data_IF_415063212040
#
_entry.id   IF_415063212040
#
_cell.length_a   1.000
_cell.length_b   1.000
_cell.length_c   1.000
_cell.angle_alpha   90.00
_cell.angle_beta   90.00
_cell.angle_gamma   90.00
#
_symmetry.space_group_name_H-M   'P 1'
#
loop_
_entity.id
_entity.type
_entity.pdbx_description
1 polymer ?
#
# COMPACT_ATOMS: atom_id res chain seq x y z
N UNK A 1 4.30 -0.76 26.78
CA UNK A 1 4.69 -1.29 25.38
C UNK A 1 3.28 -1.75 24.95
N UNK A 2 3.76 -1.36 23.21
CA UNK A 2 2.31 -2.03 22.51
C UNK A 2 1.62 -3.34 22.58
N UNK A 3 0.68 -3.56 22.82
CA UNK A 3 -0.07 -5.11 22.74
C UNK A 3 -0.11 -5.61 21.50
N UNK A 4 0.47 -4.63 20.42
CA UNK A 4 0.36 -5.31 19.07
C UNK A 4 1.77 -5.46 18.30
N UNK A 5 1.81 -6.17 17.75
CA UNK A 5 3.00 -6.86 16.76
C UNK A 5 2.83 -6.42 15.37
N UNK A 6 3.42 -5.96 14.64
CA UNK A 6 3.43 -6.00 13.25
C UNK A 6 3.37 -6.17 12.59
N UNK A 7 2.75 -6.79 11.62
CA UNK A 7 2.93 -8.37 10.47
C UNK A 7 1.92 -7.59 9.70
N UNK A 8 3.31 -7.39 8.45
CA UNK A 8 3.08 -6.58 6.96
C UNK A 8 2.00 -7.19 6.48
N UNK A 9 2.42 -8.88 6.26
CA UNK A 9 1.64 -9.72 5.02
C UNK A 9 0.36 -9.93 5.76
N UNK A 10 -0.19 -10.25 7.04
CA UNK A 10 -1.50 -10.39 7.52
C UNK A 10 -1.63 -9.04 7.37
N UNK A 11 -1.49 -7.99 7.72
CA UNK A 11 -1.96 -7.01 7.87
C UNK A 11 -2.64 -6.24 5.99
N UNK A 12 -1.88 -6.69 5.18
CA UNK A 12 -2.11 -6.56 3.76
C UNK A 12 -3.49 -7.41 3.39
N UNK A 13 -3.71 -8.54 3.67
CA UNK A 13 -4.57 -9.29 3.39
C UNK A 13 -5.89 -8.72 4.15
N UNK A 14 -5.52 -8.39 5.39
CA UNK A 14 -7.00 -7.68 6.24
C UNK A 14 -7.08 -7.11 5.44
N UNK A 15 -6.31 -5.85 5.65
CA UNK A 15 -7.14 -4.91 5.29
C UNK A 15 -7.66 -4.78 3.50
N UNK A 16 -7.35 -5.69 2.54
CA UNK A 16 -8.11 -5.88 1.59
C UNK A 16 -8.92 -6.56 1.78
N UNK A 17 -9.48 -7.55 2.45
CA UNK A 17 -10.63 -8.24 2.50
C UNK A 17 -11.47 -7.36 3.32
N UNK A 18 -11.15 -6.27 4.14
CA UNK A 18 -11.95 -5.02 4.63
C UNK A 18 -12.17 -4.50 3.40
N UNK A 19 -11.31 -3.97 2.45
CA UNK A 19 -12.06 -3.02 1.46
C UNK A 19 -12.93 -3.73 0.49
N UNK A 20 -12.38 -4.96 0.40
CA UNK A 20 -13.34 -5.56 -0.56
C UNK A 20 -14.84 -5.66 -0.25
N UNK A 21 -15.13 -5.70 1.23
CA UNK A 21 -16.19 -5.80 1.82
C UNK A 21 -16.86 -4.27 1.87
N UNK A 22 -16.57 -3.25 1.60
CA UNK A 22 -16.64 -1.81 1.83
C UNK A 22 -16.85 -1.86 0.25
N UNK A 23 -16.35 -2.21 -0.66
CA UNK A 23 -16.20 -1.35 -2.38
C UNK A 23 -17.76 -1.13 -2.67
N UNK A 24 -18.63 -2.49 -2.80
CA UNK A 24 -19.65 -2.60 -3.26
C UNK A 24 -21.02 -0.93 -2.35
N UNK A 25 -20.62 -0.60 -1.01
CA UNK A 25 -21.57 0.40 -0.62
C UNK A 25 -21.72 1.72 -0.96
N UNK A 26 -22.42 2.82 -0.23
CA UNK A 26 -22.23 3.78 -0.80
C UNK A 26 -20.97 4.99 0.33
N UNK A 27 -21.22 5.99 0.02
CA UNK A 27 -20.10 7.18 0.73
C UNK A 27 -20.81 6.89 1.75
N UNK A 28 -19.84 7.21 2.98
CA UNK A 28 -18.76 7.17 2.73
C UNK A 28 -17.82 5.78 3.48
N UNK A 29 -19.04 4.66 3.07
CA UNK A 29 -17.83 3.36 3.72
C UNK A 29 -17.55 2.81 2.22
N UNK A 30 -17.55 3.21 0.74
CA UNK A 30 -17.02 3.22 -0.28
C UNK A 30 -15.18 3.85 -0.49
N UNK A 31 -15.61 5.27 0.17
CA UNK A 31 -13.87 5.98 0.23
C UNK A 31 -13.36 5.16 1.22
N UNK A 32 -13.62 4.61 2.34
CA UNK A 32 -12.92 4.27 3.50
C UNK A 32 -12.65 2.54 3.00
N UNK A 33 -12.93 2.12 1.76
CA UNK A 33 -12.66 1.16 0.78
C UNK A 33 -10.63 1.42 0.56
N UNK A 34 -11.58 2.54 -0.42
CA UNK A 34 -10.44 3.27 -0.81
C UNK A 34 -9.08 3.71 -0.15
N UNK A 35 -9.08 3.86 1.19
CA UNK A 35 -8.04 4.40 2.43
C UNK A 35 -7.56 2.94 2.57
N UNK A 36 -8.15 1.68 2.15
CA UNK A 36 -7.76 0.28 3.27
C UNK A 36 -6.88 0.12 2.08
N UNK A 37 -7.58 0.18 0.64
CA UNK A 37 -6.71 -0.20 -0.43
C UNK A 37 -5.07 0.08 -0.81
N UNK A 38 -5.06 1.27 -0.26
CA UNK A 38 -3.78 1.79 -0.30
C UNK A 38 -2.60 1.09 1.34
N UNK A 39 -3.34 1.11 2.43
CA UNK A 39 -3.30 0.34 3.25
C UNK A 39 -2.38 -0.88 3.18
N UNK A 40 -3.68 -1.84 2.04
CA UNK A 40 -2.77 -2.74 1.89
C UNK A 40 -1.47 -3.17 0.99
N UNK A 41 -1.64 -2.51 0.12
CA UNK A 41 -1.11 -2.14 -1.00
C UNK A 41 0.27 -1.93 -0.29
N UNK A 42 0.24 -0.78 0.39
CA UNK A 42 1.94 -0.56 1.06
C UNK A 42 2.51 -1.77 2.49
N UNK A 43 1.35 -2.31 3.10
CA UNK A 43 1.30 -3.21 4.04
C UNK A 43 2.23 -4.89 2.85
N UNK A 44 2.11 -4.89 1.87
CA UNK A 44 2.19 -5.95 1.16
C UNK A 44 3.91 -5.68 0.54
N UNK A 45 4.01 -4.05 -0.13
CA UNK A 45 5.12 -3.24 -0.66
C UNK A 45 6.38 -4.15 1.01
N UNK A 46 5.84 -3.59 1.76
CA UNK A 46 7.05 -4.02 3.22
C UNK A 46 6.92 -4.74 3.49
N UNK A 47 6.53 -5.87 3.37
CA UNK A 47 6.46 -7.24 3.54
C UNK A 47 7.45 -7.44 2.80
N UNK A 48 6.99 -7.07 1.26
CA UNK A 48 8.30 -7.68 0.26
C UNK A 48 9.79 -7.22 0.26
N UNK A 49 9.50 -6.03 0.56
CA UNK A 49 10.91 -5.37 0.67
C UNK A 49 11.93 -6.37 1.90
N UNK A 50 11.45 -6.27 2.85
CA UNK A 50 11.68 -6.81 4.46
C UNK A 50 12.01 -8.47 3.96
N UNK A 51 11.27 -8.81 3.16
CA UNK A 51 12.06 -10.23 2.31
C UNK A 51 13.29 -10.49 2.27
N UNK A 52 14.10 -9.31 1.38
CA UNK A 52 15.35 -8.92 0.60
C UNK A 52 16.41 -9.08 1.66
N UNK A 53 17.06 -10.21 1.94
CA UNK A 53 18.26 -10.52 2.69
C UNK A 53 19.40 -9.10 2.82
N UNK A 54 19.36 -8.22 2.40
CA UNK A 54 19.89 -7.00 2.02
C UNK A 54 19.27 -5.69 2.76
N UNK A 55 18.37 -5.75 2.89
CA UNK A 55 17.55 -4.96 3.52
C UNK A 55 17.95 -4.63 4.78
N UNK A 56 17.67 -3.20 5.76
CA UNK A 56 17.54 -2.80 6.96
C UNK A 56 16.00 -2.10 7.02
N UNK A 57 15.24 -2.12 8.14
CA UNK A 57 14.63 -1.41 8.95
C UNK A 57 14.87 -0.09 9.22
N UNK A 58 15.29 0.50 8.46
CA UNK A 58 15.90 1.97 8.56
C UNK A 58 14.68 3.34 9.06
N UNK A 59 14.17 4.41 9.82
CA UNK A 59 12.95 5.32 10.14
C UNK A 59 13.25 6.07 8.81
N UNK A 60 14.51 6.19 7.93
CA UNK A 60 13.97 6.94 7.16
C UNK A 60 14.03 6.13 5.96
N UNK A 61 13.57 4.58 5.90
CA UNK A 61 13.49 3.79 4.81
C UNK A 61 12.38 3.96 4.16
N UNK A 62 11.83 2.53 3.05
CA UNK A 62 10.53 2.38 2.95
C UNK A 62 9.08 1.71 3.77
N UNK A 63 9.80 1.58 4.42
CA UNK A 63 9.24 0.51 5.55
C UNK A 63 8.30 1.70 6.42
N UNK A 64 8.51 2.48 7.06
CA UNK A 64 8.16 3.79 7.58
C UNK A 64 7.47 4.66 6.96
N UNK A 65 7.98 4.78 5.39
CA UNK A 65 7.06 5.60 4.27
C UNK A 65 5.74 5.68 4.21
N UNK A 66 4.42 6.39 4.01
CA UNK A 66 3.96 5.93 2.66
C UNK A 66 3.70 6.70 1.48
N UNK A 67 2.16 5.96 0.96
CA UNK A 67 2.29 6.91 -0.23
C UNK A 67 2.22 8.45 -0.08
N UNK A 68 2.61 9.10 -1.35
CA UNK A 68 3.75 8.44 -2.37
C UNK A 68 5.01 8.67 -1.81
N UNK A 69 5.80 9.22 -0.95
CA UNK A 69 7.02 9.05 -0.82
C UNK A 69 7.67 7.60 -0.64
N UNK A 70 6.65 6.80 -0.10
CA UNK A 70 7.13 5.19 0.19
C UNK A 70 8.04 4.64 -1.50
N UNK A 71 7.36 5.22 -3.14
CA UNK A 71 7.54 4.76 -4.19
C UNK A 71 9.15 5.68 -4.21
N UNK A 72 9.74 6.90 -3.59
CA UNK A 72 10.69 7.09 -3.95
C UNK A 72 12.20 6.54 -2.91
N UNK A 73 11.37 6.55 -1.87
CA UNK A 73 12.64 5.37 -1.21
C UNK A 73 12.70 4.25 -1.39
N UNK A 74 11.98 3.63 -1.82
CA UNK A 74 11.99 2.43 -2.68
C UNK A 74 12.55 1.84 -3.73
N UNK A 75 12.55 3.20 -5.02
CA UNK A 75 12.99 2.95 -6.08
C UNK A 75 14.90 3.33 -5.22
N UNK A 76 15.20 4.38 -4.63
CA UNK A 76 16.52 4.85 -4.38
C UNK A 76 17.06 3.44 -3.44
N UNK A 77 16.64 2.55 -2.62
CA UNK A 77 16.96 1.08 -2.19
C UNK A 77 17.09 0.12 -3.05
N UNK A 78 16.26 0.22 -4.09
CA UNK A 78 16.48 -1.22 -4.83
C UNK A 78 17.20 -0.53 -6.31
N UNK A 79 17.89 0.96 -6.16
CA UNK A 79 18.51 1.04 -7.30
C UNK A 79 19.91 -0.02 -7.55
N UNK A 80 19.96 -0.48 -9.11
CA UNK A 80 21.17 -1.53 -9.04
C UNK A 80 21.36 -2.68 -8.29
N UNK A 81 20.01 -3.09 -7.95
CA UNK A 81 19.81 -4.50 -7.13
C UNK A 81 18.60 -4.87 -7.70
N UNK A 82 19.25 -6.57 -7.53
CA UNK A 82 18.63 -7.32 -8.14
C UNK A 82 17.02 -7.80 -7.49
N UNK A 83 16.21 -6.60 -7.69
CA UNK A 83 14.88 -6.56 -6.72
C UNK A 83 13.74 -6.35 -7.75
N UNK A 84 13.84 -6.97 -8.77
CA UNK A 84 12.92 -6.71 -10.00
C UNK A 84 11.37 -7.03 -9.65
N UNK A 85 11.09 -7.87 -8.76
CA UNK A 85 9.60 -7.47 -8.38
C UNK A 85 9.07 -6.54 -7.73
N UNK A 86 10.16 -5.81 -7.58
CA UNK A 86 9.54 -4.62 -6.39
C UNK A 86 9.89 -3.21 -7.36
N UNK A 87 10.52 -3.54 -8.62
CA UNK A 87 10.29 -2.01 -9.91
C UNK A 87 9.12 -1.84 -9.97
N UNK A 88 8.13 -2.49 -10.13
CA UNK A 88 6.69 -2.00 -11.03
C UNK A 88 5.87 -1.40 -9.56
N UNK A 89 6.73 -1.40 -8.20
CA UNK A 89 5.40 -0.65 -7.76
C UNK A 89 6.06 0.67 -7.51
N UNK A 90 7.39 1.44 -7.85
CA UNK A 90 7.87 2.31 -8.30
C UNK A 90 7.23 3.60 -9.16
N UNK A 91 6.87 2.75 -9.74
CA UNK A 91 5.68 3.73 -11.33
C UNK A 91 5.37 4.90 -10.54
N UNK A 92 5.01 5.62 -11.41
CA UNK A 92 4.71 6.73 -11.26
C UNK A 92 3.18 6.93 -10.94
N UNK A 93 2.55 6.07 -12.17
CA UNK A 93 0.79 5.71 -12.34
C UNK A 93 0.63 4.72 -10.61
N UNK A 94 1.30 4.25 -10.04
CA UNK A 94 1.13 3.31 -9.02
C UNK A 94 0.56 3.59 -7.77
N UNK A 95 -0.90 3.56 -7.88
CA UNK A 95 -1.51 4.36 -6.67
C UNK A 95 -1.24 5.67 -6.63
N UNK A 96 -1.40 6.58 -7.58
CA UNK A 96 -1.76 7.70 -8.30
C UNK A 96 -2.69 8.12 -7.69
N UNK A 97 -2.38 9.26 -6.68
CA UNK A 97 -3.08 10.59 -6.33
C UNK A 97 -3.85 9.86 -4.81
N UNK A 98 -3.07 8.68 -4.38
CA UNK A 98 -3.71 8.24 -3.31
C UNK A 98 -2.89 8.72 -2.31
N UNK A 99 -3.03 9.29 -0.90
CA UNK A 99 -2.16 9.40 0.23
C UNK A 99 -2.64 8.77 1.68
N UNK A 100 -1.95 8.88 2.48
CA UNK A 100 -2.47 8.23 4.06
C UNK A 100 -3.19 9.58 4.69
N UNK A 101 -3.35 10.81 3.89
CA UNK A 101 -4.05 11.60 4.50
C UNK A 101 -5.76 11.76 4.03
N UNK A 102 -6.04 10.85 3.01
CA UNK A 102 -7.22 10.43 2.55
C UNK A 102 -8.32 9.93 4.00
N UNK A 103 -7.71 9.47 5.02
CA UNK A 103 -8.31 9.00 6.42
C UNK A 103 -9.09 10.00 6.97
N UNK A 104 -8.46 11.97 6.67
CA UNK A 104 -8.84 12.70 7.38
C UNK A 104 -9.85 13.33 6.09
N UNK A 105 -10.21 12.87 4.96
CA UNK A 105 -10.88 13.18 3.74
C UNK A 105 -12.41 13.42 4.17
N UNK A 106 -13.74 14.24 4.12
CA UNK A 106 -15.08 13.93 4.31
C UNK A 106 -15.95 12.95 3.58
N UNK A 107 -15.17 11.94 2.71
CA UNK A 107 -15.44 10.93 2.44
C UNK A 107 -16.07 11.34 0.85
N UNK A 108 -15.95 12.16 0.46
CA UNK A 108 -16.90 12.82 -0.95
C UNK A 108 -15.79 12.31 -2.17
N UNK A 109 -14.19 11.98 -1.60
CA UNK A 109 -13.68 11.47 -3.01
C UNK A 109 -12.51 10.51 -2.78
N UNK A 110 -12.11 9.59 -3.43
CA UNK A 110 -12.31 9.97 -4.84
C UNK A 110 -13.02 9.59 -6.07
N UNK A 111 -13.35 9.76 -7.47
CA UNK A 111 -14.37 8.97 -8.21
C UNK A 111 -14.43 7.78 -7.85
N UNK A 112 -14.82 7.22 -8.48
CA UNK A 112 -15.29 4.84 -8.98
C UNK A 112 -14.37 4.76 -9.42
N UNK A 113 -13.89 5.12 -10.80
CA UNK A 113 -12.75 5.27 -11.71
C UNK A 113 -11.18 4.51 -10.73
N UNK A 114 -11.24 6.04 -9.57
CA UNK A 114 -9.97 6.08 -9.37
C UNK A 114 -9.90 4.77 -7.96
N UNK A 115 -11.11 4.75 -7.98
CA UNK A 115 -10.78 3.64 -6.78
C UNK A 115 -10.61 2.26 -7.38
N UNK A 116 -11.40 1.63 -8.52
CA UNK A 116 -10.64 0.75 -9.12
C UNK A 116 -9.80 0.56 -9.47
N UNK A 117 -8.67 1.26 -9.73
CA UNK A 117 -7.85 1.76 -9.93
C UNK A 117 -6.67 1.45 -8.85
N UNK A 118 -6.96 1.80 -7.58
CA UNK A 118 -6.59 1.98 -6.41
C UNK A 118 -6.92 0.31 -6.05
N UNK A 119 -7.79 -0.55 -5.95
CA UNK A 119 -8.00 -1.72 -6.00
C UNK A 119 -7.30 -2.64 -6.61
N UNK A 120 -7.33 -2.48 -8.18
CA UNK A 120 -5.78 -3.27 -8.87
C UNK A 120 -4.52 -3.54 -8.38
N UNK A 121 -4.34 -2.25 -7.88
CA UNK A 121 -2.68 -2.29 -7.26
C UNK A 121 -2.44 -3.17 -5.87
N UNK A 122 -3.69 -2.33 -5.59
CA UNK A 122 -3.31 -2.81 -4.23
C UNK A 122 -3.76 -4.50 -4.23
N UNK A 123 -4.62 -5.36 -5.60
CA UNK A 123 -4.60 -6.55 -5.64
C UNK A 123 -3.31 -7.39 -6.19
N UNK A 124 -2.45 -6.33 -6.88
CA UNK A 124 -1.31 -6.78 -7.35
C UNK A 124 -0.11 -7.19 -6.13
N UNK A 125 -0.17 -5.72 -5.55
CA UNK A 125 1.18 -6.18 -4.85
C UNK A 125 0.46 -6.98 -3.58
N UNK A 126 -0.64 -7.07 -3.34
CA UNK A 126 -1.29 -8.35 -1.94
C UNK A 126 -0.93 -9.69 -2.94
N UNK A 127 -1.22 -9.78 -3.70
CA UNK A 127 -0.68 -11.43 -5.41
C UNK A 127 0.79 -11.97 -5.61
N UNK A 128 1.67 -10.49 -4.87
CA UNK A 128 3.31 -10.74 -4.80
C UNK A 128 3.35 -11.58 -3.79
N UNK A 129 2.65 -11.69 -2.85
CA UNK A 129 3.13 -11.64 -1.22
C UNK A 129 3.22 -13.43 -1.50
N UNK A 130 4.12 -14.28 -0.52
CA UNK A 130 3.94 -16.06 -0.81
C UNK A 130 2.81 -16.14 -0.19
#
# INVERSE_FOLDING_TARGET
MSQFTPNMTKAAHRNWAAAERLMNTVPPDRTTAGYLYGIAAECAIKALFRELSWTTDSKDGPVYAHFPGLKSKLRDEIAGRGAAPLVRFTDQHYMEGWAITVRYSDGTRPDAATLERWRGHADEARAALP
#
